data_IF_670977408112
#
_entry.id   IF_670977408112
#
_cell.length_a   1.000
_cell.length_b   1.000
_cell.length_c   1.000
_cell.angle_alpha   90.00
_cell.angle_beta   90.00
_cell.angle_gamma   90.00
#
_symmetry.space_group_name_H-M   'P 1'
#
loop_
_entity.id
_entity.type
_entity.pdbx_description
1 polymer ?
#
# COMPACT_ATOMS: atom_id res chain seq x y z
N UNK A 1 -28.15 -19.17 -8.33
CA UNK A 1 -25.98 -19.38 -8.82
C UNK A 1 -25.39 -17.76 -8.00
N UNK A 2 -24.97 -18.22 -7.02
CA UNK A 2 -24.48 -17.10 -6.15
C UNK A 2 -23.55 -16.06 -6.68
N UNK A 3 -23.89 -15.53 -6.81
CA UNK A 3 -22.44 -14.48 -6.90
C UNK A 3 -21.46 -14.31 -6.17
N UNK A 4 -20.23 -14.92 -6.53
CA UNK A 4 -19.08 -14.76 -5.49
C UNK A 4 -18.35 -13.49 -5.27
N UNK A 5 -18.84 -13.61 -4.29
CA UNK A 5 -18.47 -11.76 -3.80
C UNK A 5 -16.84 -11.36 -4.19
N UNK A 6 -16.77 -10.51 -4.94
CA UNK A 6 -15.42 -10.18 -5.33
C UNK A 6 -15.24 -9.33 -4.73
N UNK A 7 -13.65 -9.65 -3.83
CA UNK A 7 -13.00 -8.55 -3.36
C UNK A 7 -11.70 -7.47 -4.18
N UNK A 8 -12.46 -6.74 -3.79
CA UNK A 8 -11.58 -5.24 -4.90
C UNK A 8 -10.96 -4.50 -3.98
N UNK A 9 -10.17 -3.49 -4.44
CA UNK A 9 -9.24 -2.61 -3.90
C UNK A 9 -10.02 -1.10 -4.27
N UNK A 10 -10.33 -0.36 -3.42
CA UNK A 10 -10.82 1.01 -3.82
C UNK A 10 -10.17 2.68 -3.19
N UNK A 11 -10.24 3.31 -4.34
CA UNK A 11 -9.07 4.43 -3.72
C UNK A 11 -10.23 5.24 -4.31
N UNK A 12 -10.52 6.30 -3.34
CA UNK A 12 -11.36 7.58 -3.63
C UNK A 12 -10.02 9.05 -2.92
N UNK A 13 -9.75 9.67 -3.83
CA UNK A 13 -8.67 11.20 -4.13
C UNK A 13 -9.62 12.24 -4.45
N UNK A 14 -9.07 12.93 -3.43
CA UNK A 14 -9.11 14.87 -3.65
C UNK A 14 -8.45 15.58 -5.17
N UNK A 15 -7.58 14.69 -5.38
CA UNK A 15 -6.67 14.85 -6.73
C UNK A 15 -7.27 14.25 -7.91
N UNK A 16 -7.15 15.09 -9.21
CA UNK A 16 -7.21 14.03 -10.49
C UNK A 16 -6.21 12.79 -10.77
N UNK A 17 -6.08 11.65 -10.82
CA UNK A 17 -4.92 11.07 -11.35
C UNK A 17 -4.58 11.28 -12.92
N UNK A 18 -3.56 11.36 -13.49
CA UNK A 18 -3.28 11.61 -14.73
C UNK A 18 -2.97 10.12 -15.38
N UNK A 19 -2.98 8.76 -14.50
CA UNK A 19 -3.21 7.40 -14.88
C UNK A 19 -3.88 6.64 -13.72
N UNK A 20 -4.57 5.43 -14.27
CA UNK A 20 -4.51 4.54 -13.26
C UNK A 20 -4.76 3.18 -13.80
N UNK A 21 -3.71 2.42 -13.21
CA UNK A 21 -3.77 0.94 -13.77
C UNK A 21 -4.21 -0.46 -12.68
N UNK A 22 -4.67 -1.10 -12.90
CA UNK A 22 -5.32 -2.34 -12.31
C UNK A 22 -4.58 -3.48 -12.45
N UNK A 23 -3.62 -3.95 -11.61
CA UNK A 23 -2.74 -5.47 -11.75
C UNK A 23 -3.83 -6.76 -10.88
N UNK A 24 -3.50 -7.26 -11.68
CA UNK A 24 -3.75 -8.77 -10.88
C UNK A 24 -2.53 -9.48 -10.64
N UNK A 25 -2.72 -9.39 -9.16
CA UNK A 25 -1.33 -9.83 -8.48
C UNK A 25 -1.23 -11.55 -9.06
N UNK A 26 0.24 -11.94 -8.87
CA UNK A 26 0.23 -13.47 -9.21
C UNK A 26 -0.08 -14.61 -7.81
N UNK A 27 -0.01 -15.41 -8.21
CA UNK A 27 -0.63 -16.26 -6.66
C UNK A 27 -2.22 -17.27 -7.23
N UNK A 28 -3.06 -16.96 -8.02
CA UNK A 28 -3.86 -17.60 -8.02
C UNK A 28 -5.09 -18.04 -7.18
N UNK A 29 -5.07 -16.30 -5.92
CA UNK A 29 -6.35 -16.67 -5.31
C UNK A 29 -7.42 -15.16 -6.05
N UNK A 30 -8.48 -15.55 -5.94
CA UNK A 30 -9.29 -14.21 -6.83
C UNK A 30 -9.46 -12.88 -5.25
N UNK A 31 -9.33 -11.82 -6.07
CA UNK A 31 -9.58 -10.77 -5.60
C UNK A 31 -8.22 -10.19 -4.38
N UNK A 32 -6.98 -10.69 -5.45
CA UNK A 32 -5.81 -9.98 -4.80
C UNK A 32 -5.36 -9.24 -5.91
N UNK A 33 -5.44 -7.77 -6.09
CA UNK A 33 -4.71 -7.33 -7.27
C UNK A 33 -4.16 -5.78 -6.24
N UNK A 34 -3.77 -5.06 -7.00
CA UNK A 34 -3.12 -3.80 -7.24
C UNK A 34 -3.90 -2.95 -7.86
N UNK A 35 -4.16 -1.47 -6.71
CA UNK A 35 -4.32 -0.36 -7.95
C UNK A 35 -3.42 0.72 -7.92
N UNK A 36 -2.74 0.98 -8.98
CA UNK A 36 -1.31 1.81 -9.56
C UNK A 36 -1.96 2.93 -9.75
N UNK A 37 -1.71 3.86 -8.91
CA UNK A 37 -2.40 5.55 -9.55
C UNK A 37 -1.39 6.66 -9.45
N UNK A 38 -1.44 7.31 -10.65
CA UNK A 38 -0.21 8.47 -11.23
C UNK A 38 -0.65 9.54 -10.76
N UNK A 39 -0.14 10.41 -10.22
CA UNK A 39 -0.47 12.09 -9.66
C UNK A 39 0.55 12.92 -10.24
N UNK A 40 0.85 14.18 -10.97
CA UNK A 40 1.46 15.17 -11.08
C UNK A 40 1.95 14.48 -12.79
N UNK A 41 2.78 15.22 -13.32
CA UNK A 41 3.14 15.14 -14.74
C UNK A 41 4.73 13.99 -14.98
N UNK A 42 5.25 14.06 -16.30
CA UNK A 42 5.89 13.00 -17.17
C UNK A 42 7.10 12.88 -16.02
N UNK A 43 7.37 14.66 -15.43
CA UNK A 43 8.99 14.35 -15.10
C UNK A 43 8.80 14.63 -13.21
N UNK A 44 7.58 14.49 -12.60
CA UNK A 44 7.41 14.51 -11.63
C UNK A 44 6.04 14.45 -11.20
N UNK A 45 5.70 12.41 -11.08
CA UNK A 45 4.97 11.89 -11.46
C UNK A 45 5.30 11.23 -9.50
N UNK A 46 3.94 11.34 -8.70
CA UNK A 46 3.77 10.37 -7.41
C UNK A 46 3.05 9.20 -7.80
N UNK A 47 3.40 7.99 -7.75
CA UNK A 47 2.76 6.55 -7.99
C UNK A 47 2.82 6.17 -6.13
N UNK A 48 1.00 6.08 -6.50
CA UNK A 48 0.45 5.63 -5.38
C UNK A 48 -0.22 3.90 -5.39
N UNK A 49 0.44 2.96 -5.13
CA UNK A 49 -0.01 1.66 -5.11
C UNK A 49 -0.87 0.83 -4.10
N UNK A 50 -2.17 0.99 -4.42
CA UNK A 50 -3.02 0.56 -3.15
C UNK A 50 -2.93 -1.17 -3.47
N UNK A 51 -2.91 -2.04 -2.41
CA UNK A 51 -3.01 -3.55 -2.34
C UNK A 51 -3.81 -4.05 -1.65
N UNK A 52 -3.86 -5.34 -1.94
CA UNK A 52 -4.68 -6.61 -0.63
C UNK A 52 -3.27 -7.64 -0.89
N UNK A 53 -2.75 -8.42 -0.25
CA UNK A 53 -1.94 -9.49 -0.34
C UNK A 53 -2.67 -10.56 0.16
N UNK A 54 -2.19 -11.55 -0.32
CA UNK A 54 -2.35 -13.13 -0.04
C UNK A 54 -2.27 -13.49 1.14
N UNK A 55 -2.83 -14.36 2.15
CA UNK A 55 -2.84 -14.82 3.19
C UNK A 55 -1.22 -15.92 3.48
N UNK A 56 -1.06 -16.56 2.37
CA UNK A 56 -0.22 -17.61 2.35
C UNK A 56 1.25 -16.76 1.57
N UNK A 57 2.20 -16.82 2.84
CA UNK A 57 4.05 -16.36 2.54
C UNK A 57 4.35 -16.78 1.37
N UNK A 58 4.51 -17.65 0.65
CA UNK A 58 4.80 -18.03 -0.85
C UNK A 58 4.17 -17.02 -2.14
N UNK A 59 2.62 -17.00 -1.99
CA UNK A 59 2.13 -15.79 -2.71
C UNK A 59 2.76 -14.36 -2.28
N UNK A 60 2.25 -14.22 -0.92
CA UNK A 60 3.33 -12.75 -0.93
C UNK A 60 4.75 -12.57 -1.08
N UNK A 61 5.46 -13.57 -1.61
CA UNK A 61 6.24 -13.78 -1.99
C UNK A 61 6.82 -12.91 -3.46
N UNK A 62 6.37 -13.64 -4.26
CA UNK A 62 5.83 -13.09 -5.53
C UNK A 62 4.95 -11.94 -5.73
N UNK A 63 3.94 -11.63 -5.12
CA UNK A 63 3.59 -10.53 -5.33
C UNK A 63 4.12 -9.39 -4.71
N UNK A 64 4.84 -9.22 -3.70
CA UNK A 64 5.84 -7.81 -3.21
C UNK A 64 7.04 -8.12 -4.63
N UNK A 65 7.26 -8.92 -4.94
CA UNK A 65 8.50 -9.02 -5.97
C UNK A 65 7.80 -8.36 -7.14
N UNK A 66 6.95 -8.79 -7.50
CA UNK A 66 6.32 -8.40 -9.12
C UNK A 66 6.06 -6.56 -8.37
N UNK A 67 5.44 -6.22 -6.88
CA UNK A 67 5.15 -4.65 -6.61
C UNK A 67 6.45 -4.08 -6.80
N UNK A 68 7.59 -4.80 -6.26
CA UNK A 68 9.02 -4.06 -6.30
C UNK A 68 9.13 -3.89 -7.65
N UNK A 69 8.92 -4.29 -8.94
CA UNK A 69 9.01 -4.10 -10.37
C UNK A 69 8.24 -2.96 -11.16
N UNK A 70 6.98 -2.83 -10.52
CA UNK A 70 6.35 -1.37 -10.79
C UNK A 70 7.08 -0.27 -9.96
N UNK A 71 7.33 -0.58 -8.51
CA UNK A 71 7.86 1.02 -7.72
C UNK A 71 8.91 1.14 -8.31
N UNK A 72 9.92 0.24 -8.32
CA UNK A 72 11.25 0.77 -8.74
C UNK A 72 12.22 2.40 -9.57
N UNK A 73 11.60 2.00 -10.43
CA UNK A 73 11.26 3.26 -11.72
C UNK A 73 10.95 4.68 -11.16
N UNK A 74 10.29 5.07 -10.04
CA UNK A 74 9.64 5.72 -9.36
C UNK A 74 10.05 6.67 -8.34
N UNK A 75 11.05 7.54 -8.41
CA UNK A 75 11.21 8.39 -7.69
C UNK A 75 10.05 8.47 -6.19
N UNK A 76 9.04 9.01 -6.43
CA UNK A 76 7.89 9.09 -5.46
C UNK A 76 7.16 8.45 -5.55
N UNK A 77 7.06 7.35 -4.61
CA UNK A 77 6.05 6.22 -4.31
C UNK A 77 5.72 6.36 -3.04
N UNK A 78 4.06 5.62 -2.94
CA UNK A 78 3.78 5.21 -1.51
C UNK A 78 3.07 3.97 -1.87
N UNK A 79 3.23 2.99 -1.00
CA UNK A 79 2.80 1.52 -1.26
C UNK A 79 1.92 1.36 0.27
N UNK A 80 0.53 0.96 0.23
CA UNK A 80 -0.22 1.06 1.11
C UNK A 80 -1.55 0.17 0.86
N UNK A 81 -1.76 -0.98 2.15
CA UNK A 81 -3.02 -1.52 2.19
C UNK A 81 -2.39 -2.78 3.54
N UNK A 82 -3.22 -3.50 3.46
CA UNK A 82 -3.08 -5.29 4.14
C UNK A 82 -2.36 -5.94 3.39
N UNK A 83 -1.09 -5.79 3.59
CA UNK A 83 -0.03 -6.51 3.51
C UNK A 83 0.04 -8.21 3.84
N UNK A 84 -0.62 -8.77 4.48
CA UNK A 84 -0.78 -9.97 5.55
C UNK A 84 0.15 -9.93 6.11
N UNK A 85 0.97 -9.29 6.58
CA UNK A 85 2.49 -9.74 6.99
C UNK A 85 3.24 -9.11 8.17
N UNK A 86 3.87 -9.22 9.12
CA UNK A 86 4.49 -8.74 9.73
C UNK A 86 5.91 -7.38 9.08
N UNK A 87 5.67 -6.33 9.76
CA UNK A 87 6.87 -5.23 9.54
C UNK A 87 8.50 -5.65 9.20
N UNK A 88 8.63 -7.10 10.01
CA UNK A 88 10.17 -7.75 10.46
C UNK A 88 10.19 -8.92 9.74
N UNK A 89 8.78 -9.52 8.39
CA UNK A 89 9.14 -10.47 8.02
C UNK A 89 9.86 -10.68 6.95
N UNK A 90 10.51 -11.42 6.46
CA UNK A 90 11.60 -11.79 5.20
C UNK A 90 11.11 -11.09 4.41
N UNK A 91 9.75 -11.37 3.72
CA UNK A 91 9.36 -10.90 2.08
C UNK A 91 8.81 -9.26 2.32
N UNK A 92 8.71 -8.81 3.60
CA UNK A 92 8.86 -7.36 3.71
C UNK A 92 9.98 -6.58 3.78
N UNK A 93 11.01 -7.08 4.42
CA UNK A 93 12.15 -7.29 4.71
C UNK A 93 13.24 -6.78 2.71
N UNK A 94 12.80 -7.82 2.36
CA UNK A 94 13.20 -8.00 0.94
C UNK A 94 12.38 -7.15 -0.22
N UNK A 95 11.44 -6.43 -0.07
CA UNK A 95 10.61 -5.42 -0.50
C UNK A 95 11.36 -3.90 -0.16
N UNK A 96 11.40 -3.70 0.79
CA UNK A 96 12.09 -2.60 1.03
C UNK A 96 13.99 -2.67 1.17
N UNK A 97 14.78 -3.95 0.93
CA UNK A 97 15.93 -3.67 0.60
C UNK A 97 16.27 -3.53 -0.84
N UNK A 98 14.85 -3.92 -1.97
CA UNK A 98 14.87 -3.84 -3.22
C UNK A 98 14.51 -2.71 -3.86
N UNK A 99 13.60 -2.21 -3.10
CA UNK A 99 12.95 -0.47 -3.62
C UNK A 99 13.44 0.50 -3.20
N UNK A 100 14.06 0.25 -2.05
CA UNK A 100 14.23 2.33 -1.17
C UNK A 100 13.33 2.58 -0.12
N UNK A 101 12.28 1.60 0.16
CA UNK A 101 11.09 1.99 0.39
C UNK A 101 11.19 1.99 1.69
N UNK A 102 11.02 2.60 2.72
CA UNK A 102 10.93 3.15 4.00
C UNK A 102 9.49 2.43 4.84
N UNK A 103 9.40 1.92 5.85
CA UNK A 103 8.14 2.17 6.88
C UNK A 103 8.63 2.69 8.03
N UNK A 104 7.80 3.75 8.00
CA UNK A 104 7.87 4.86 9.12
C UNK A 104 7.38 4.26 10.47
N UNK A 105 6.47 3.93 10.34
CA UNK A 105 5.50 2.79 11.88
C UNK A 105 5.87 1.34 11.65
N UNK A 106 6.38 1.29 12.81
CA UNK A 106 6.63 -0.45 12.71
C UNK A 106 5.08 -1.09 13.53
N UNK A 107 5.01 -0.21 14.67
CA UNK A 107 4.31 -0.41 15.62
C UNK A 107 2.42 -0.60 15.99
N UNK A 108 1.81 -0.46 13.88
CA UNK A 108 0.16 -0.02 14.00
C UNK A 108 -0.33 -1.60 14.20
N UNK A 109 -1.04 -1.66 15.31
CA UNK A 109 -1.51 -3.04 15.42
C UNK A 109 -3.52 -2.61 14.80
N UNK A 110 -3.56 -3.23 13.91
CA UNK A 110 -5.18 -2.92 13.49
C UNK A 110 -5.85 -3.88 13.56
N UNK A 111 -5.54 -5.22 13.31
CA UNK A 111 -6.14 -6.58 13.10
C UNK A 111 -6.06 -7.21 14.32
N UNK A 112 -7.27 -8.06 14.91
CA UNK A 112 -8.72 -7.88 15.10
C UNK A 112 -8.97 -6.39 15.07
N UNK A 113 -10.07 -5.68 14.88
CA UNK A 113 -10.10 -4.04 15.38
C UNK A 113 -10.51 -4.04 16.73
N UNK A 114 -11.68 -5.51 17.22
CA UNK A 114 -11.87 -5.72 18.75
C UNK A 114 -10.92 -5.62 19.61
N UNK A 115 -9.06 -5.79 19.40
CA UNK A 115 -8.85 -6.07 20.17
C UNK A 115 -7.26 -6.35 19.72
N UNK A 116 -6.56 -4.93 18.95
CA UNK A 116 -5.10 -5.09 18.20
C UNK A 116 -4.24 -5.85 18.72
N UNK A 117 -3.89 -6.93 17.58
CA UNK A 117 -2.45 -7.43 18.37
C UNK A 117 -1.45 -7.80 16.91
N UNK A 118 -2.26 -7.72 15.81
CA UNK A 118 -1.33 -7.97 14.65
C UNK A 118 -1.37 -6.71 13.67
N UNK A 119 -0.10 -6.46 12.71
CA UNK A 119 0.48 -5.27 12.26
C UNK A 119 0.59 -5.68 10.64
N UNK A 120 -0.32 -6.01 10.40
CA UNK A 120 -0.87 -6.33 8.55
C UNK A 120 -0.88 -4.96 7.43
N UNK A 121 -1.57 -4.33 8.22
CA UNK A 121 -1.62 -3.19 7.45
C UNK A 121 -0.35 -1.98 7.60
N UNK A 122 -0.18 -1.50 6.49
CA UNK A 122 1.38 -1.04 5.72
C UNK A 122 1.46 0.05 5.10
N UNK A 123 1.66 1.31 5.45
CA UNK A 123 2.25 2.84 3.98
C UNK A 123 3.90 2.47 4.60
N UNK A 124 4.31 2.10 3.09
CA UNK A 124 5.56 2.12 2.73
C UNK A 124 5.77 3.67 1.66
N UNK A 125 6.99 4.33 1.92
CA UNK A 125 7.15 5.71 1.27
C UNK A 125 8.62 5.72 1.03
N UNK A 126 8.28 6.21 -0.17
CA UNK A 126 9.91 6.64 -0.46
C UNK A 126 10.47 7.51 0.47
N UNK A 127 12.43 7.57 0.91
CA UNK A 127 12.80 8.49 1.07
C UNK A 127 12.07 10.32 1.18
N UNK A 128 11.69 10.27 -0.37
CA UNK A 128 11.63 11.39 -0.53
C UNK A 128 10.27 12.23 0.24
N UNK A 129 10.04 11.73 0.81
CA UNK A 129 8.50 12.36 2.12
C UNK A 129 9.36 12.23 3.05
N UNK A 130 8.66 13.91 3.64
CA UNK A 130 8.51 13.74 4.87
C UNK A 130 7.28 13.28 5.69
N UNK A 131 7.42 12.68 6.95
CA UNK A 131 6.01 11.82 7.40
C UNK A 131 6.40 12.94 8.72
N UNK A 132 4.95 13.51 8.75
CA UNK A 132 4.39 14.09 9.94
C UNK A 132 3.85 13.96 10.73
N UNK A 133 3.22 12.78 11.03
CA UNK A 133 1.83 11.72 11.86
C UNK A 133 1.67 10.58 11.17
N UNK A 134 1.64 9.69 12.21
CA UNK A 134 1.38 8.31 12.06
C UNK A 134 0.87 7.40 12.74
N UNK A 135 -0.95 7.21 12.53
CA UNK A 135 -2.01 6.84 13.85
C UNK A 135 -2.73 5.86 13.43
N UNK A 136 -3.26 4.82 14.40
CA UNK A 136 -4.36 4.38 14.04
C UNK A 136 -5.12 4.70 14.25
N UNK A 137 -6.70 4.69 13.67
CA UNK A 137 -7.88 5.37 13.75
C UNK A 137 -8.87 4.60 14.91
N UNK A 138 -9.46 4.88 15.87
CA UNK A 138 -9.96 4.07 16.49
C UNK A 138 -11.63 3.97 16.20
N UNK A 139 -11.91 3.54 14.50
CA UNK A 139 -12.96 3.37 13.68
C UNK A 139 -12.98 1.68 13.53
N UNK A 140 -13.93 0.42 14.43
CA UNK A 140 -14.29 -0.31 14.22
C UNK A 140 -15.40 -0.63 13.45
N UNK A 141 -14.96 0.46 12.47
CA UNK A 141 -16.00 -0.73 11.18
C UNK A 141 -16.26 -1.70 10.91
N UNK A 142 -14.74 -2.70 10.64
CA UNK A 142 -14.15 -3.61 9.78
C UNK A 142 -13.64 -4.26 11.06
N UNK A 143 -12.94 -5.57 10.32
CA UNK A 143 -12.48 -6.41 11.15
C UNK A 143 -10.74 -5.93 11.22
N UNK A 144 -10.55 -4.93 10.42
CA UNK A 144 -9.46 -4.41 10.60
C UNK A 144 -9.27 -2.49 11.24
N UNK A 145 -8.74 -1.97 12.13
CA UNK A 145 -8.69 -0.40 12.38
C UNK A 145 -7.81 0.20 11.35
N UNK A 146 -8.58 1.13 10.20
CA UNK A 146 -8.14 2.41 9.41
C UNK A 146 -6.71 2.78 10.16
N UNK A 147 -5.84 2.88 9.38
CA UNK A 147 -4.14 3.56 9.84
C UNK A 147 -4.28 5.43 8.72
N UNK A 148 -4.11 6.27 9.11
CA UNK A 148 -3.66 7.54 8.73
C UNK A 148 -2.07 8.00 9.13
N UNK A 149 -1.76 8.71 7.61
CA UNK A 149 -0.68 9.10 7.63
C UNK A 149 -0.49 10.50 7.11
N UNK A 150 -0.26 11.07 7.57
CA UNK A 150 0.25 12.97 7.11
C UNK A 150 1.74 12.68 6.67
N UNK A 151 1.69 13.36 5.28
CA UNK A 151 2.97 13.68 4.73
C UNK A 151 3.09 14.95 4.07
N UNK A 152 4.69 15.55 3.97
CA UNK A 152 4.65 16.60 2.76
C UNK A 152 5.24 16.03 1.62
N UNK A 153 3.95 16.34 0.91
CA UNK A 153 4.61 15.85 -0.71
C UNK A 153 5.56 17.06 -1.14
N UNK A 154 6.84 16.53 -2.01
CA UNK A 154 7.99 17.23 -2.25
C UNK A 154 7.19 18.30 -3.29
N UNK A 155 7.80 19.45 -3.28
CA UNK A 155 7.20 20.66 -4.22
C UNK A 155 7.09 20.52 -5.86
N UNK A 156 7.88 19.76 -6.33
CA UNK A 156 7.90 19.16 -7.68
C UNK A 156 6.69 18.53 -8.62
N UNK A 157 6.20 17.86 -7.46
CA UNK A 157 4.05 17.24 -7.81
C UNK A 157 3.56 18.35 -7.55
N UNK A 158 3.04 18.51 -8.94
CA UNK A 158 2.24 19.24 -9.02
C UNK A 158 0.58 18.13 -8.91
N UNK A 159 -0.02 18.80 -8.05
CA UNK A 159 -1.38 18.20 -7.05
C UNK A 159 -2.49 18.25 -7.73
N UNK A 160 -3.29 18.65 -9.07
CA UNK A 160 -4.20 19.07 -9.54
C UNK A 160 -5.87 18.36 -8.64
N UNK A 161 -6.62 19.17 -7.81
CA UNK A 161 -7.69 19.02 -7.55
C UNK A 161 -8.62 19.50 -8.27
#
# INVERSE_FOLDING_TARGET
IGQLAKHSNGLLSKYVPSKVEEHKLPGGLPGRGAIEVHYGDQNNTLVVVLLHLALGQRARWQQLDYVSEIVREYEHVIVMGDMNCQPHSAEMTALLAKTGLTLPARELKTFPSWRPTKKLDHILISPSFDVCNVRVLDFPFSDHLPISMDLIVPQAISLVA
#
